data_IF_577911916695
#
_entry.id   IF_577911916695
#
_cell.length_a   1.000
_cell.length_b   1.000
_cell.length_c   1.000
_cell.angle_alpha   90.00
_cell.angle_beta   90.00
_cell.angle_gamma   90.00
#
_symmetry.space_group_name_H-M   'P 1'
#
loop_
_entity.id
_entity.type
_entity.pdbx_description
1 polymer ?
#
# COMPACT_ATOMS: atom_id res chain seq x y z
N UNK A 1 12.58 38.41 -7.51
CA UNK A 1 10.93 38.74 -7.47
C UNK A 1 10.14 38.28 -9.21
N UNK A 2 9.95 36.69 -8.82
CA UNK A 2 8.59 36.17 -9.66
C UNK A 2 8.10 35.32 -9.30
N UNK A 3 7.50 35.02 -7.91
CA UNK A 3 6.53 33.86 -7.90
C UNK A 3 5.19 34.61 -6.93
N UNK A 4 4.73 35.92 -7.48
CA UNK A 4 3.22 36.16 -6.39
C UNK A 4 2.60 36.33 -7.56
N UNK A 5 3.01 36.48 -8.98
CA UNK A 5 1.82 36.33 -9.87
C UNK A 5 0.87 34.55 -10.81
N UNK A 6 1.45 34.10 -10.02
CA UNK A 6 0.74 32.60 -10.73
C UNK A 6 -0.08 31.67 -9.42
N UNK A 7 -0.25 32.45 -8.97
CA UNK A 7 -1.36 32.00 -7.55
C UNK A 7 -2.87 32.19 -8.26
N UNK A 8 -3.26 33.42 -8.67
CA UNK A 8 -4.14 34.14 -8.96
C UNK A 8 -5.45 34.14 -9.94
N UNK A 9 -4.66 32.73 -10.89
CA UNK A 9 -5.28 32.07 -11.65
C UNK A 9 -5.96 31.15 -11.39
N UNK A 10 -5.60 30.66 -10.42
CA UNK A 10 -5.80 29.35 -9.66
C UNK A 10 -7.17 29.10 -9.16
N UNK A 11 -7.13 30.06 -8.43
CA UNK A 11 -8.66 29.92 -7.48
C UNK A 11 -9.81 30.04 -8.05
N UNK A 12 -10.24 31.11 -9.26
CA UNK A 12 -11.62 31.05 -9.96
C UNK A 12 -11.77 30.18 -10.49
N UNK A 13 -11.34 28.62 -10.68
CA UNK A 13 -11.53 27.60 -11.25
C UNK A 13 -12.16 26.75 -10.83
N UNK A 14 -12.04 27.13 -9.23
CA UNK A 14 -12.84 25.90 -8.57
C UNK A 14 -14.23 26.25 -7.64
N UNK A 15 -14.51 27.41 -7.78
CA UNK A 15 -15.62 28.45 -7.10
C UNK A 15 -17.09 28.00 -8.87
N UNK A 16 -16.88 27.53 -9.79
CA UNK A 16 -17.56 27.30 -10.86
C UNK A 16 -18.49 26.10 -10.76
N UNK A 17 -17.41 24.99 -10.12
CA UNK A 17 -17.98 23.55 -10.13
C UNK A 17 -18.71 23.18 -8.93
N UNK A 18 -19.03 24.10 -8.04
CA UNK A 18 -19.82 23.82 -6.65
C UNK A 18 -21.52 24.27 -6.21
N UNK A 19 -21.07 24.43 -7.56
CA UNK A 19 -22.63 25.75 -7.31
C UNK A 19 -23.97 24.63 -7.45
N UNK A 20 -23.70 23.42 -8.63
CA UNK A 20 -24.76 23.03 -9.20
C UNK A 20 -25.41 21.79 -8.64
N UNK A 21 -25.70 20.93 -7.36
CA UNK A 21 -26.36 19.96 -7.50
C UNK A 21 -26.16 19.28 -5.71
N UNK A 22 -27.00 20.51 -5.57
CA UNK A 22 -27.75 20.45 -3.90
C UNK A 22 -29.33 20.80 -4.48
N UNK A 23 -30.18 19.93 -4.76
CA UNK A 23 -31.61 20.19 -3.83
C UNK A 23 -32.72 19.28 -4.31
N UNK A 24 -32.98 18.70 -3.64
CA UNK A 24 -34.46 17.69 -3.30
C UNK A 24 -34.73 16.65 -4.26
N UNK A 25 -35.01 15.22 -3.99
CA UNK A 25 -35.95 14.24 -3.38
C UNK A 25 -35.27 13.66 -2.86
N UNK A 26 -36.01 13.23 -1.50
CA UNK A 26 -36.53 11.67 -1.47
C UNK A 26 -35.98 10.37 -0.40
N UNK A 27 -36.76 10.53 0.78
CA UNK A 27 -36.68 9.27 1.65
C UNK A 27 -37.31 8.39 0.62
N UNK A 28 -36.20 7.38 0.19
CA UNK A 28 -36.81 5.73 0.34
C UNK A 28 -35.55 5.15 0.71
N UNK A 29 -35.23 3.74 1.08
CA UNK A 29 -34.06 2.77 1.18
C UNK A 29 -34.06 1.76 -0.28
N UNK A 30 -32.56 1.57 -0.62
CA UNK A 30 -31.99 0.32 -1.22
C UNK A 30 -30.86 0.81 -1.36
N UNK A 31 -30.10 0.13 -1.06
CA UNK A 31 -28.49 -0.77 -2.23
C UNK A 31 -27.95 -0.14 -3.18
N UNK A 32 -26.97 0.14 -3.13
CA UNK A 32 -26.06 -1.16 -4.20
C UNK A 32 -25.33 0.75 -4.81
N UNK A 33 -24.39 0.61 -5.64
CA UNK A 33 -23.30 1.38 -6.60
C UNK A 33 -22.93 2.79 -6.00
N UNK A 34 -21.53 2.05 -5.87
CA UNK A 34 -20.51 3.79 -5.51
C UNK A 34 -19.95 3.56 -7.31
N UNK A 35 -19.81 4.62 -7.92
CA UNK A 35 -19.36 4.53 -9.54
C UNK A 35 -17.77 4.83 -9.07
N UNK A 36 -17.43 4.16 -9.96
CA UNK A 36 -15.80 3.56 -10.08
C UNK A 36 -14.79 4.89 -10.63
N UNK A 37 -15.44 5.96 -10.57
CA UNK A 37 -14.48 7.42 -11.01
C UNK A 37 -14.07 7.95 -10.02
N UNK A 38 -14.66 7.86 -8.46
CA UNK A 38 -14.38 8.64 -7.54
C UNK A 38 -13.04 8.08 -6.66
N UNK A 39 -12.48 6.70 -6.97
CA UNK A 39 -11.86 5.93 -6.37
C UNK A 39 -10.35 6.34 -7.43
N UNK A 40 -10.55 7.08 -8.42
CA UNK A 40 -9.06 7.02 -9.22
C UNK A 40 -8.80 8.28 -8.75
N UNK A 41 -9.29 9.50 -8.34
CA UNK A 41 -9.23 10.49 -8.58
C UNK A 41 -8.85 11.02 -6.75
N UNK A 42 -9.69 10.32 -5.58
CA UNK A 42 -8.59 10.14 -4.13
C UNK A 42 -7.12 9.20 -4.33
N UNK A 43 -6.82 8.67 -5.82
CA UNK A 43 -5.66 7.86 -5.68
C UNK A 43 -4.33 8.70 -6.09
N UNK A 44 -4.55 9.41 -7.34
CA UNK A 44 -4.04 10.41 -7.20
C UNK A 44 -3.48 11.70 -6.73
N UNK A 45 -4.56 12.41 -5.63
CA UNK A 45 -3.96 12.83 -4.73
C UNK A 45 -3.27 12.43 -3.93
N UNK A 46 -3.33 11.29 -3.48
CA UNK A 46 -2.43 10.61 -2.24
C UNK A 46 -1.04 10.40 -3.06
N UNK A 47 -1.01 9.86 -4.13
CA UNK A 47 0.07 10.19 -4.99
C UNK A 47 1.27 10.64 -5.25
N UNK A 48 0.42 12.34 -5.27
CA UNK A 48 0.87 13.52 -5.66
C UNK A 48 1.89 14.21 -3.93
N UNK A 49 1.29 13.77 -2.97
CA UNK A 49 1.22 13.97 -1.34
C UNK A 49 2.67 13.57 -1.34
N UNK A 50 2.54 12.34 -1.73
CA UNK A 50 3.68 11.06 -1.35
C UNK A 50 5.18 12.09 -2.01
N UNK A 51 5.18 12.40 -2.67
CA UNK A 51 6.00 12.55 -4.08
C UNK A 51 6.64 14.06 -3.24
N UNK A 52 5.76 15.06 -2.68
CA UNK A 52 6.43 15.70 -2.23
C UNK A 52 7.05 15.65 -0.68
N UNK A 53 6.43 14.68 0.20
CA UNK A 53 7.20 14.02 1.57
C UNK A 53 8.50 13.34 1.27
N UNK A 54 8.63 12.61 0.16
CA UNK A 54 9.95 12.37 -0.33
C UNK A 54 11.18 13.01 -0.55
N UNK A 55 10.57 14.40 -1.16
CA UNK A 55 11.75 15.21 -1.46
C UNK A 55 11.99 16.48 -0.10
N UNK A 56 11.81 16.60 1.43
CA UNK A 56 11.89 16.98 2.28
C UNK A 56 11.95 16.24 3.40
N UNK A 57 12.24 15.13 3.73
CA UNK A 57 12.56 14.21 4.82
C UNK A 57 13.54 13.13 4.75
N UNK A 58 14.34 13.03 3.75
CA UNK A 58 15.38 12.22 3.37
C UNK A 58 14.69 11.18 2.43
N UNK A 59 15.55 11.15 1.24
CA UNK A 59 15.23 11.07 0.16
C UNK A 59 15.16 9.07 0.39
N UNK A 60 13.33 8.64 0.08
CA UNK A 60 13.67 6.90 0.80
C UNK A 60 14.45 5.96 0.30
N UNK A 61 14.70 5.28 1.02
CA UNK A 61 16.22 5.06 0.51
C UNK A 61 16.28 3.24 -0.03
N UNK A 62 15.08 3.28 -0.80
CA UNK A 62 14.67 2.01 -1.03
C UNK A 62 15.05 1.51 -2.66
N UNK A 63 15.36 0.93 -2.99
CA UNK A 63 15.68 0.11 -4.49
C UNK A 63 14.63 0.34 -5.03
N UNK A 64 15.22 1.56 -6.07
CA UNK A 64 13.73 1.76 -7.18
C UNK A 64 12.78 0.79 -7.91
N UNK A 65 13.79 0.26 -8.68
CA UNK A 65 13.66 -1.43 -9.82
C UNK A 65 12.60 -2.21 -8.85
N UNK A 66 12.85 -2.48 -7.52
CA UNK A 66 12.22 -3.56 -6.16
C UNK A 66 10.86 -3.03 -6.30
N UNK A 67 10.60 -1.72 -5.81
CA UNK A 67 9.79 -0.80 -5.79
C UNK A 67 8.77 -0.62 -7.21
N UNK A 68 8.90 -0.90 -8.21
CA UNK A 68 8.08 -0.39 -9.53
C UNK A 68 8.02 -2.21 -9.79
N UNK A 69 8.73 -2.79 -9.53
CA UNK A 69 8.77 -4.00 -9.73
C UNK A 69 7.02 -4.69 -8.46
N UNK A 70 7.51 -3.67 -7.39
CA UNK A 70 6.63 -4.17 -6.33
C UNK A 70 5.13 -3.22 -7.05
N UNK A 71 5.11 -2.44 -7.39
CA UNK A 71 4.21 -2.16 -7.88
C UNK A 71 2.95 -2.55 -9.06
N UNK A 72 4.47 -3.28 -9.79
CA UNK A 72 3.86 -4.43 -10.62
C UNK A 72 2.81 -5.28 -10.47
N UNK A 73 3.18 -5.84 -9.45
CA UNK A 73 2.82 -7.30 -8.71
C UNK A 73 1.61 -6.79 -8.34
N UNK A 74 1.48 -5.47 -7.28
CA UNK A 74 0.51 -5.18 -6.77
C UNK A 74 -1.14 -4.61 -7.49
N UNK A 75 -0.73 -4.10 -8.63
CA UNK A 75 -1.62 -4.09 -9.63
C UNK A 75 -2.56 -5.23 -10.44
N UNK A 76 -1.44 -6.03 -10.42
CA UNK A 76 -2.28 -7.45 -11.09
C UNK A 76 -2.61 -8.03 -10.23
N UNK A 77 -2.66 -7.98 -8.60
CA UNK A 77 -3.29 -8.16 -7.71
C UNK A 77 -3.77 -9.70 -7.92
N UNK A 78 -3.40 -10.69 -8.32
CA UNK A 78 -3.37 -11.99 -8.67
C UNK A 78 -3.35 -12.83 -7.72
N UNK A 79 -4.88 -13.10 -7.41
CA UNK A 79 -4.98 -14.21 -6.30
C UNK A 79 -4.57 -15.68 -6.49
N UNK A 80 -4.13 -15.82 -7.71
CA UNK A 80 -3.65 -17.68 -8.02
C UNK A 80 -1.99 -17.35 -7.30
N UNK A 81 -1.32 -16.21 -7.13
CA UNK A 81 0.10 -15.90 -6.94
C UNK A 81 0.14 -16.60 -5.40
N UNK A 82 1.02 -17.23 -5.15
CA UNK A 82 0.80 -17.51 -3.24
C UNK A 82 2.45 -16.50 -2.86
N UNK A 83 2.33 -15.78 -1.75
CA UNK A 83 3.31 -15.08 -1.28
C UNK A 83 4.71 -15.98 -0.84
N UNK A 84 4.83 -17.12 -1.52
CA UNK A 84 6.21 -17.68 -1.05
C UNK A 84 7.20 -17.25 -2.54
N UNK A 85 5.54 -17.64 -3.32
CA UNK A 85 6.33 -17.90 -5.12
C UNK A 85 6.78 -16.26 -5.08
N UNK A 86 6.29 -15.09 -4.48
CA UNK A 86 6.13 -13.62 -5.26
C UNK A 86 7.42 -13.56 -4.38
N UNK A 87 7.83 -13.66 -2.72
CA UNK A 87 9.26 -13.79 -2.43
C UNK A 87 10.28 -14.15 -3.00
N UNK A 88 10.22 -15.50 -3.30
CA UNK A 88 11.10 -16.14 -4.02
C UNK A 88 11.47 -15.56 -5.33
N UNK A 89 10.54 -15.42 -6.18
CA UNK A 89 11.05 -14.47 -7.82
C UNK A 89 11.45 -13.18 -7.20
N UNK A 90 11.41 -12.87 -5.89
CA UNK A 90 11.81 -11.00 -5.78
C UNK A 90 13.52 -11.80 -5.60
N UNK A 91 13.54 -12.19 -4.32
CA UNK A 91 15.04 -12.91 -3.97
C UNK A 91 15.63 -13.17 -5.01
N UNK A 92 15.23 -14.05 -6.06
CA UNK A 92 16.07 -14.52 -7.13
C UNK A 92 16.78 -13.78 -8.04
N UNK A 93 15.62 -12.27 -8.61
CA UNK A 93 15.48 -11.64 -8.84
C UNK A 93 16.73 -10.30 -8.88
N UNK A 94 16.21 -10.13 -7.86
CA UNK A 94 16.71 -8.89 -7.16
C UNK A 94 18.31 -9.46 -6.02
N UNK A 95 19.32 -9.29 -6.41
CA UNK A 95 20.54 -9.74 -5.45
C UNK A 95 20.38 -8.73 -3.65
N UNK A 96 20.95 -9.12 -2.60
CA UNK A 96 21.49 -8.35 -1.56
C UNK A 96 20.19 -8.33 -0.47
N UNK A 97 18.92 -9.16 -0.67
CA UNK A 97 17.61 -9.40 0.24
C UNK A 97 18.06 -10.85 0.91
N UNK A 98 16.57 -11.35 1.91
CA UNK A 98 16.66 -12.67 1.91
C UNK A 98 14.86 -12.76 2.02
N UNK A 99 14.63 -13.71 2.42
CA UNK A 99 13.29 -13.99 2.51
C UNK A 99 13.17 -14.35 3.64
N UNK A 100 11.63 -13.36 4.16
CA UNK A 100 11.33 -13.30 5.97
C UNK A 100 9.89 -13.82 5.98
N UNK A 101 10.23 -15.10 6.70
CA UNK A 101 8.89 -16.12 6.88
C UNK A 101 8.14 -15.58 8.28
N UNK A 102 6.88 -15.43 8.06
CA UNK A 102 6.16 -15.07 9.69
C UNK A 102 5.41 -15.64 9.99
N UNK A 103 5.53 -16.87 10.87
CA UNK A 103 4.43 -17.73 11.86
C UNK A 103 3.45 -17.63 13.10
N UNK A 104 3.05 -17.61 13.37
CA UNK A 104 1.85 -17.70 14.66
C UNK A 104 2.88 -18.10 15.70
N UNK A 105 3.10 -17.63 16.74
CA UNK A 105 4.31 -17.91 18.08
C UNK A 105 3.31 -19.18 18.54
N UNK A 106 1.76 -19.14 18.88
CA UNK A 106 1.07 -20.34 19.35
C UNK A 106 -0.32 -20.31 18.39
N UNK A 107 -0.70 -21.55 18.37
CA UNK A 107 -2.03 -21.84 17.19
C UNK A 107 -1.28 -22.24 15.95
N UNK A 108 -2.00 -22.35 14.94
CA UNK A 108 -1.95 -22.51 13.40
C UNK A 108 -2.11 -21.79 12.62
N UNK A 109 -2.88 -20.59 12.88
CA UNK A 109 -2.91 -19.44 11.74
C UNK A 109 -2.88 -17.78 12.40
N UNK A 110 -1.93 -17.20 11.39
CA UNK A 110 -1.73 -15.75 11.48
C UNK A 110 -2.52 -15.25 10.94
N UNK A 111 -2.62 -13.89 11.70
CA UNK A 111 -3.69 -13.24 10.83
C UNK A 111 -2.60 -11.90 10.05
N UNK A 112 -3.16 -11.49 8.58
CA UNK A 112 -2.86 -10.75 8.26
C UNK A 112 -3.65 -9.97 7.00
N UNK A 113 -2.75 -9.15 6.47
CA UNK A 113 -3.56 -8.20 5.09
C UNK A 113 -2.84 -8.82 3.65
N UNK A 114 -4.22 -9.02 3.02
CA UNK A 114 -3.75 -9.29 1.85
C UNK A 114 -4.76 -8.35 0.87
N UNK A 115 -3.87 -7.64 0.00
CA UNK A 115 -4.71 -6.81 -0.88
C UNK A 115 -6.21 -5.40 -0.46
N UNK A 116 -5.78 -5.34 1.09
CA UNK A 116 -6.51 -4.13 2.03
C UNK A 116 -7.21 -5.33 2.66
N UNK A 117 -7.56 -6.59 2.41
CA UNK A 117 -8.55 -7.27 3.36
C UNK A 117 -7.59 -8.18 4.38
N UNK A 118 -8.62 -8.31 5.59
CA UNK A 118 -7.82 -9.20 6.42
C UNK A 118 -7.95 -11.01 6.21
N UNK A 119 -6.85 -11.66 6.10
CA UNK A 119 -6.98 -12.91 5.53
C UNK A 119 -6.15 -13.57 6.58
N UNK A 120 -6.35 -14.96 6.81
CA UNK A 120 -5.85 -15.62 7.90
C UNK A 120 -4.90 -16.95 7.07
N UNK A 121 -3.21 -17.20 7.48
CA UNK A 121 -2.59 -17.86 6.63
C UNK A 121 -1.80 -18.93 7.98
N UNK A 122 -0.51 -19.93 7.28
CA UNK A 122 -0.52 -20.48 8.14
C UNK A 122 0.61 -20.06 8.23
N UNK A 123 1.78 -19.25 7.29
CA UNK A 123 2.52 -18.21 7.26
C UNK A 123 2.55 -17.45 6.62
N UNK A 124 3.68 -16.43 6.18
CA UNK A 124 3.56 -15.50 5.40
C UNK A 124 5.15 -15.29 4.83
N UNK A 125 5.64 -15.65 4.13
CA UNK A 125 6.90 -14.87 3.38
C UNK A 125 7.19 -14.19 2.31
N UNK A 126 8.06 -12.97 2.76
CA UNK A 126 7.73 -11.77 1.90
C UNK A 126 9.25 -11.45 1.86
N UNK A 127 9.89 -11.04 0.69
CA UNK A 127 11.10 -10.74 0.44
C UNK A 127 11.56 -9.02 1.28
N UNK A 128 12.93 -9.11 2.16
CA UNK A 128 13.36 -7.43 2.66
C UNK A 128 14.87 -7.38 1.89
N UNK A 129 14.73 -6.26 1.54
CA UNK A 129 15.83 -5.65 1.31
C UNK A 129 16.53 -4.26 2.05
N UNK A 130 17.49 -4.63 2.80
CA UNK A 130 18.01 -3.27 3.66
C UNK A 130 17.06 -2.88 4.58
N UNK A 131 16.39 -2.04 5.27
CA UNK A 131 15.53 -1.46 5.82
C UNK A 131 14.14 -2.19 5.82
N UNK A 132 13.53 -2.74 4.40
CA UNK A 132 12.34 -2.41 3.94
C UNK A 132 11.57 -3.87 3.26
N UNK A 133 10.71 -4.32 3.26
CA UNK A 133 9.58 -5.19 3.18
C UNK A 133 9.29 -4.53 1.51
N UNK A 134 9.07 -5.87 0.65
CA UNK A 134 8.85 -5.75 -0.75
C UNK A 134 7.81 -6.67 -0.93
N UNK A 135 6.08 -6.28 -0.52
CA UNK A 135 5.47 -7.85 -0.33
C UNK A 135 3.89 -6.60 -1.14
N UNK A 136 3.79 -7.24 -2.20
CA UNK A 136 2.74 -6.79 -2.98
C UNK A 136 1.44 -7.03 -2.69
N UNK A 137 1.23 -7.94 -2.03
CA UNK A 137 -0.03 -8.53 -1.28
C UNK A 137 -0.72 -7.41 -0.01
N UNK A 138 0.85 -7.33 0.66
CA UNK A 138 0.25 -5.90 1.77
C UNK A 138 0.12 -4.61 0.99
N UNK A 139 1.38 -4.01 0.22
CA UNK A 139 1.20 -2.91 -0.16
C UNK A 139 2.28 -2.55 -1.82
N UNK A 140 1.63 -1.61 -2.74
CA UNK A 140 2.00 -1.38 -3.51
C UNK A 140 3.41 -0.39 -3.25
N UNK A 141 3.99 -0.02 -2.42
CA UNK A 141 4.99 0.66 -1.44
C UNK A 141 5.94 -0.11 -0.59
N UNK A 142 7.34 0.15 -0.87
CA UNK A 142 7.92 -0.55 -0.03
C UNK A 142 7.54 -0.45 1.54
N UNK A 143 8.09 -1.05 2.65
CA UNK A 143 7.58 -0.67 4.21
C UNK A 143 8.27 -0.67 5.21
N UNK A 144 8.82 -0.09 5.75
CA UNK A 144 9.92 -0.47 6.79
C UNK A 144 10.11 -1.83 8.03
N UNK A 145 10.30 -2.48 7.74
CA UNK A 145 10.60 -3.37 8.04
C UNK A 145 9.82 -3.51 9.74
N UNK A 146 10.14 -2.86 10.41
CA UNK A 146 10.18 -2.44 11.78
C UNK A 146 8.59 -2.07 12.07
N UNK A 147 7.84 -1.40 11.00
CA UNK A 147 6.73 -1.11 11.34
C UNK A 147 5.64 -2.26 10.25
N UNK A 148 6.04 -3.08 9.73
CA UNK A 148 5.72 -4.18 9.09
C UNK A 148 5.53 -4.95 10.35
N UNK A 149 6.61 -6.10 10.91
CA UNK A 149 6.46 -6.30 11.93
C UNK A 149 5.40 -6.29 13.19
N UNK A 150 5.60 -4.48 13.67
CA UNK A 150 4.75 -4.02 14.46
C UNK A 150 3.17 -4.24 13.88
N UNK A 151 2.93 -4.14 12.74
CA UNK A 151 1.55 -4.53 11.98
C UNK A 151 0.97 -5.85 12.81
N UNK A 152 2.14 -6.80 12.26
CA UNK A 152 1.45 -8.43 12.07
C UNK A 152 1.63 -8.69 13.92
N UNK A 153 2.12 -7.90 14.49
CA UNK A 153 2.18 -8.16 15.96
C UNK A 153 1.16 -7.66 16.77
N UNK A 154 0.62 -6.52 16.68
CA UNK A 154 -0.36 -6.03 16.57
C UNK A 154 -1.83 -6.53 16.08
N UNK A 155 -1.75 -7.56 14.89
CA UNK A 155 -2.92 -8.48 14.90
C UNK A 155 -3.05 -9.80 15.08
N UNK A 156 -1.82 -9.86 15.81
CA UNK A 156 -1.52 -11.85 16.53
C UNK A 156 -1.03 -11.26 17.98
N UNK A 157 -2.22 -11.43 18.59
CA UNK A 157 -1.75 -11.06 20.52
C UNK A 157 -1.21 -12.23 20.81
N UNK A 158 -1.22 -13.15 20.30
CA UNK A 158 -0.59 -14.31 21.04
C UNK A 158 1.30 -14.54 20.66
N UNK A 159 1.63 -13.74 19.93
CA UNK A 159 2.77 -12.84 19.09
C UNK A 159 3.12 -14.02 18.10
N UNK A 160 4.20 -13.50 17.26
CA UNK A 160 4.93 -14.23 16.38
C UNK A 160 6.04 -14.83 16.27
N UNK A 161 6.38 -15.32 15.45
CA UNK A 161 7.83 -15.78 14.93
C UNK A 161 8.23 -15.47 13.85
N UNK A 162 9.84 -15.03 13.72
CA UNK A 162 10.42 -14.62 12.59
C UNK A 162 11.58 -15.34 12.37
N UNK A 163 11.59 -15.78 10.93
CA UNK A 163 12.29 -16.77 9.88
C UNK A 163 13.36 -15.99 9.07
N UNK A 164 14.66 -16.25 8.63
CA UNK A 164 15.31 -15.91 8.03
C UNK A 164 16.13 -16.57 6.88
N UNK A 165 15.85 -16.36 5.99
CA UNK A 165 16.20 -17.45 5.27
C UNK A 165 17.24 -17.19 3.47
#
# INVERSE_FOLDING_TARGET
>A
MNAFLQRETYSQALEGVRGSLFTKVGQETAAAVVPAVEREVVYAEYAFEERMVAQEFGAAVWDRKIAEELSRFNKLANIRLDCSDIASSFNQTFNGGYIMEITPKTGRWLNGIEYGAKSSFQYHQVFVKGKYVYDPMYSSSPIKTSDFIKAYQSMNPTGIKILRH
#
